data_IF_511393848041
#
_entry.id   IF_511393848041
#
_cell.length_a   1.000
_cell.length_b   1.000
_cell.length_c   1.000
_cell.angle_alpha   90.00
_cell.angle_beta   90.00
_cell.angle_gamma   90.00
#
_symmetry.space_group_name_H-M   'P 1'
#
loop_
_entity.id
_entity.type
_entity.pdbx_description
1 polymer ?
#
# COMPACT_ATOMS: atom_id res chain seq x y z
N UNK A 1 16.42 30.33 -30.77
CA UNK A 1 14.93 30.08 -29.97
C UNK A 1 15.50 29.90 -28.63
N UNK A 2 17.13 29.99 -27.38
CA UNK A 2 17.34 30.12 -26.24
C UNK A 2 17.49 30.99 -26.21
N UNK A 3 16.66 31.74 -25.32
CA UNK A 3 17.45 32.78 -24.77
C UNK A 3 17.68 32.56 -23.09
N UNK A 4 18.92 32.60 -23.10
CA UNK A 4 19.69 32.52 -21.66
C UNK A 4 19.17 34.08 -21.07
N UNK A 5 18.48 34.13 -20.52
CA UNK A 5 18.13 35.22 -19.12
C UNK A 5 17.62 34.57 -17.92
N UNK A 6 18.38 33.93 -17.56
CA UNK A 6 18.24 33.54 -15.51
C UNK A 6 16.54 33.72 -15.21
N UNK A 7 16.22 32.14 -15.43
CA UNK A 7 15.42 31.99 -14.54
C UNK A 7 15.99 30.28 -14.20
N UNK A 8 16.18 30.01 -12.85
CA UNK A 8 16.64 28.71 -11.96
C UNK A 8 16.22 27.94 -12.91
N UNK A 9 16.26 26.76 -13.31
CA UNK A 9 16.05 24.99 -13.95
C UNK A 9 14.83 24.45 -13.19
N UNK A 10 13.43 24.51 -13.76
CA UNK A 10 12.29 24.95 -12.81
C UNK A 10 12.56 22.83 -12.18
N UNK A 11 12.52 23.08 -11.14
CA UNK A 11 12.59 21.76 -10.28
C UNK A 11 11.48 20.54 -11.12
N UNK A 12 11.97 19.47 -10.75
CA UNK A 12 11.24 18.26 -11.95
C UNK A 12 9.91 17.99 -10.94
N UNK A 13 9.39 18.62 -9.89
CA UNK A 13 8.54 18.69 -9.57
C UNK A 13 7.70 19.28 -9.26
N UNK A 14 7.87 20.62 -9.97
CA UNK A 14 7.00 21.82 -10.62
C UNK A 14 6.50 21.17 -12.16
N UNK A 15 6.90 20.39 -12.48
CA UNK A 15 6.36 19.70 -14.16
C UNK A 15 4.46 19.10 -13.90
N UNK A 16 3.26 19.30 -13.81
CA UNK A 16 2.51 18.96 -13.56
C UNK A 16 1.90 17.40 -13.67
N UNK A 17 2.92 16.86 -15.13
CA UNK A 17 3.27 15.49 -15.39
C UNK A 17 3.76 14.90 -13.96
N UNK A 18 5.02 15.47 -13.18
CA UNK A 18 5.59 14.79 -12.47
C UNK A 18 4.80 14.54 -11.13
N UNK A 19 3.96 15.71 -11.40
CA UNK A 19 2.80 15.59 -9.94
C UNK A 19 1.87 14.64 -10.14
N UNK A 20 1.50 14.63 -11.00
CA UNK A 20 0.13 13.52 -11.53
C UNK A 20 0.89 11.98 -11.17
N UNK A 21 2.46 11.94 -11.47
CA UNK A 21 2.85 10.11 -11.29
C UNK A 21 3.05 10.30 -10.13
N UNK A 22 3.52 11.12 -9.19
CA UNK A 22 4.07 11.12 -7.83
C UNK A 22 2.73 10.97 -6.96
N UNK A 23 2.10 12.31 -6.74
CA UNK A 23 1.16 12.90 -5.80
C UNK A 23 0.06 11.82 -5.63
N UNK A 24 -0.80 10.91 -6.12
CA UNK A 24 -1.53 10.18 -5.93
C UNK A 24 -0.92 8.79 -5.24
N UNK A 25 0.21 8.52 -5.44
CA UNK A 25 0.81 7.71 -4.44
C UNK A 25 1.47 8.14 -3.37
N UNK A 26 1.43 9.41 -3.25
CA UNK A 26 1.47 9.90 -1.74
C UNK A 26 0.31 10.08 -1.00
N UNK A 27 -0.62 10.66 -1.80
CA UNK A 27 -2.40 10.43 -0.92
C UNK A 27 -2.78 9.43 -0.69
N UNK A 28 -2.20 8.39 -1.65
CA UNK A 28 -2.45 6.20 -1.39
C UNK A 28 -1.74 6.55 -0.24
N UNK A 29 -0.45 6.39 -0.20
CA UNK A 29 0.04 6.28 1.12
C UNK A 29 -0.50 6.49 2.25
N UNK A 30 -0.86 7.69 2.41
CA UNK A 30 -1.70 8.18 3.40
C UNK A 30 -3.41 7.62 3.65
N UNK A 31 -3.74 7.55 2.91
CA UNK A 31 -5.08 6.37 2.98
C UNK A 31 -4.86 5.15 3.67
N UNK A 32 -3.63 4.75 3.01
CA UNK A 32 -3.55 3.34 3.45
C UNK A 32 -3.04 2.96 4.93
N UNK A 33 -2.42 4.25 4.91
CA UNK A 33 -1.64 4.59 6.38
C UNK A 33 -2.80 4.52 7.69
N UNK A 34 -3.73 5.58 7.31
CA UNK A 34 -5.12 5.65 7.87
C UNK A 34 -5.86 4.50 8.02
N UNK A 35 -6.30 4.00 7.24
CA UNK A 35 -6.76 2.38 7.15
C UNK A 35 -6.18 1.56 8.32
N UNK A 36 -4.80 1.73 7.73
CA UNK A 36 -4.28 0.65 8.67
C UNK A 36 -4.25 0.81 10.69
N UNK A 37 -3.97 1.94 10.56
CA UNK A 37 -4.24 3.01 11.87
C UNK A 37 -5.42 2.19 12.56
N UNK A 38 -6.70 2.53 11.40
CA UNK A 38 -7.57 1.96 12.55
C UNK A 38 -8.15 0.44 12.65
N UNK A 39 -7.79 -0.54 11.58
CA UNK A 39 -7.55 -1.93 11.52
C UNK A 39 -7.15 -2.69 12.71
N UNK A 40 -5.86 -1.56 13.20
CA UNK A 40 -4.80 -2.28 13.64
C UNK A 40 -5.63 -1.92 15.26
N UNK A 41 -6.41 -0.68 15.40
CA UNK A 41 -7.46 -0.39 16.81
C UNK A 41 -8.53 -1.85 17.23
N UNK A 42 -8.67 -1.87 15.96
CA UNK A 42 -10.05 -2.83 15.73
C UNK A 42 -9.11 -4.24 16.66
N UNK A 43 -8.15 -4.68 15.22
CA UNK A 43 -7.67 -6.00 15.29
C UNK A 43 -7.27 -5.99 17.26
N UNK A 44 -6.84 -4.80 17.43
CA UNK A 44 -6.55 -5.14 19.22
C UNK A 44 -7.21 -5.83 20.03
N UNK A 45 -8.36 -4.53 19.64
CA UNK A 45 -10.24 -4.96 20.46
C UNK A 45 -10.43 -6.83 20.70
N UNK A 46 -10.36 -6.92 19.23
CA UNK A 46 -10.77 -8.53 18.64
C UNK A 46 -9.39 -9.15 19.65
N UNK A 47 -8.36 -8.60 19.61
CA UNK A 47 -7.23 -9.70 20.39
C UNK A 47 -7.57 -10.26 21.60
N UNK A 48 -8.20 -9.02 22.18
CA UNK A 48 -8.27 -8.78 23.94
C UNK A 48 -9.39 -9.44 24.23
N UNK A 49 -10.97 -9.58 23.34
CA UNK A 49 -12.02 -10.50 23.22
C UNK A 49 -11.77 -11.84 23.11
N UNK A 50 -11.25 -12.11 22.21
CA UNK A 50 -10.53 -14.05 21.95
C UNK A 50 -9.75 -14.14 23.35
N UNK A 51 -8.79 -13.53 24.02
CA UNK A 51 -8.13 -13.63 25.08
C UNK A 51 -9.15 -14.06 26.13
N UNK A 52 -10.21 -13.33 26.55
CA UNK A 52 -11.51 -13.12 26.96
C UNK A 52 -12.01 -14.48 27.03
N UNK A 53 -11.81 -15.04 25.94
CA UNK A 53 -12.62 -16.48 25.73
C UNK A 53 -13.96 -16.42 24.85
N UNK A 54 -14.07 -14.80 24.81
CA UNK A 54 -15.65 -14.24 24.38
C UNK A 54 -16.27 -15.36 23.58
N UNK A 55 -17.63 -16.33 23.46
CA UNK A 55 -18.18 -17.06 22.01
C UNK A 55 -19.48 -16.11 21.50
N UNK A 56 -19.82 -15.33 21.87
CA UNK A 56 -21.00 -14.55 21.07
C UNK A 56 -20.78 -14.96 19.67
N UNK A 57 -22.16 -14.76 19.61
CA UNK A 57 -22.45 -14.34 17.94
C UNK A 57 -21.57 -13.15 17.14
N UNK A 58 -21.98 -12.04 18.07
CA UNK A 58 -21.10 -10.97 17.85
C UNK A 58 -19.54 -10.89 17.37
N UNK A 59 -19.22 -12.16 18.31
CA UNK A 59 -17.79 -11.57 18.33
C UNK A 59 -17.16 -13.02 17.27
N UNK A 60 -17.76 -13.83 16.24
CA UNK A 60 -17.83 -14.62 15.46
C UNK A 60 -17.91 -13.83 13.96
N UNK A 61 -18.93 -12.73 13.80
CA UNK A 61 -19.14 -12.01 13.43
C UNK A 61 -18.02 -11.38 12.77
N UNK A 62 -17.41 -10.59 14.16
CA UNK A 62 -16.47 -9.84 14.20
C UNK A 62 -14.84 -9.96 13.63
N UNK A 63 -15.34 -11.50 14.03
CA UNK A 63 -13.65 -12.47 13.50
C UNK A 63 -13.96 -12.55 11.84
N UNK A 64 -15.29 -12.74 11.40
CA UNK A 64 -15.04 -12.80 9.93
C UNK A 64 -14.84 -11.34 9.43
N UNK A 65 -15.14 -10.34 10.19
CA UNK A 65 -15.20 -8.83 9.29
C UNK A 65 -13.50 -8.41 9.38
N UNK A 66 -12.76 -8.82 10.74
CA UNK A 66 -11.35 -8.73 10.74
C UNK A 66 -10.43 -9.61 9.75
N UNK A 67 -11.30 -10.76 9.76
CA UNK A 67 -10.27 -11.42 8.64
C UNK A 67 -10.25 -11.26 6.74
N UNK A 68 -11.78 -10.65 6.63
CA UNK A 68 -12.25 -10.13 5.44
C UNK A 68 -11.40 -8.46 5.16
N UNK A 69 -11.37 -7.76 5.93
CA UNK A 69 -10.48 -6.25 6.09
C UNK A 69 -8.91 -7.06 6.27
N UNK A 70 -8.70 -7.64 6.94
CA UNK A 70 -7.21 -8.10 6.59
C UNK A 70 -6.48 -8.56 5.75
N UNK A 71 -7.29 -9.53 5.02
CA UNK A 71 -7.49 -10.28 3.75
C UNK A 71 -7.22 -9.25 2.74
N UNK A 72 -8.32 -7.88 2.36
CA UNK A 72 -8.60 -7.17 1.32
C UNK A 72 -7.07 -6.21 1.51
N UNK A 73 -6.84 -5.90 2.83
CA UNK A 73 -5.70 -4.98 3.05
C UNK A 73 -4.17 -4.98 2.42
N UNK A 74 -3.81 -6.94 2.62
CA UNK A 74 -2.66 -7.52 1.86
C UNK A 74 -2.21 -7.08 0.41
N UNK A 75 -2.92 -7.36 -0.27
CA UNK A 75 -3.26 -7.28 -1.74
C UNK A 75 -3.15 -5.73 -1.96
N UNK A 76 -3.90 -4.66 -1.17
CA UNK A 76 -4.38 -3.89 -1.64
C UNK A 76 -3.08 -2.48 -1.36
N UNK A 77 -2.42 -3.20 -0.02
CA UNK A 77 -1.08 -2.33 0.26
C UNK A 77 0.12 -2.87 -0.17
N UNK A 78 0.39 -4.24 -0.54
CA UNK A 78 1.07 -4.44 -1.64
C UNK A 78 1.68 -4.43 -2.51
N UNK A 79 0.59 -4.64 -3.77
CA UNK A 79 0.81 -4.35 -5.03
C UNK A 79 0.77 -2.33 -5.16
N UNK A 80 -0.21 -1.79 -4.31
CA UNK A 80 0.41 -0.46 -4.37
C UNK A 80 1.96 0.10 -4.02
N UNK A 81 2.51 -0.49 -2.91
CA UNK A 81 3.46 -0.26 -2.51
C UNK A 81 4.87 -0.82 -3.24
N UNK A 82 4.95 -1.61 -3.77
CA UNK A 82 5.40 -2.22 -5.20
C UNK A 82 5.47 -1.00 -6.14
N UNK A 83 4.51 -0.79 -6.74
CA UNK A 83 4.10 0.34 -7.84
C UNK A 83 4.44 1.21 -7.65
N UNK A 84 3.98 2.34 -6.47
CA UNK A 84 4.92 3.52 -5.87
C UNK A 84 6.00 3.11 -6.16
N UNK A 85 6.88 2.40 -5.72
CA UNK A 85 8.73 2.08 -5.58
C UNK A 85 8.96 2.35 -7.38
N UNK A 86 8.43 1.85 -8.09
CA UNK A 86 8.49 1.51 -9.65
C UNK A 86 8.61 3.00 -9.99
N UNK A 87 7.43 3.26 -9.65
CA UNK A 87 7.10 5.14 -10.00
C UNK A 87 7.99 5.90 -9.63
N UNK A 88 8.56 5.99 -8.23
CA UNK A 88 9.75 6.81 -8.12
C UNK A 88 10.80 6.67 -8.51
N UNK A 89 10.86 5.77 -8.80
CA UNK A 89 12.62 5.36 -9.24
C UNK A 89 12.15 5.95 -10.76
N UNK A 90 11.21 5.73 -11.26
CA UNK A 90 11.37 6.58 -12.80
C UNK A 90 11.15 7.66 -12.67
N UNK A 91 10.62 8.71 -11.64
CA UNK A 91 10.72 9.49 -11.65
C UNK A 91 11.50 10.28 -11.01
N UNK A 92 12.43 9.80 -10.57
CA UNK A 92 14.42 10.10 -10.87
C UNK A 92 15.30 10.25 -11.82
N UNK A 93 14.65 10.06 -12.69
CA UNK A 93 14.89 9.38 -14.22
C UNK A 93 16.24 8.39 -13.72
N UNK A 94 17.98 8.56 -14.63
CA UNK A 94 19.04 7.76 -14.81
C UNK A 94 19.38 7.53 -13.00
N UNK A 95 19.24 9.16 -12.43
CA UNK A 95 19.80 8.50 -11.21
C UNK A 95 19.07 7.44 -10.59
N UNK A 96 17.74 7.04 -10.36
CA UNK A 96 17.11 6.38 -9.86
C UNK A 96 17.21 4.74 -10.33
N UNK A 97 18.15 4.37 -10.96
CA UNK A 97 18.78 3.16 -11.48
C UNK A 97 19.87 3.49 -10.56
N UNK A 98 20.85 4.02 -10.32
CA UNK A 98 21.99 3.80 -9.04
C UNK A 98 21.64 3.29 -7.96
N UNK A 99 22.80 2.69 -7.77
CA UNK A 99 22.40 2.04 -6.45
C UNK A 99 22.44 2.93 -5.12
N UNK A 100 23.17 4.00 -5.33
CA UNK A 100 23.06 5.07 -4.27
C UNK A 100 21.51 5.73 -4.03
N UNK A 101 20.80 5.40 -4.97
CA UNK A 101 19.13 5.82 -4.84
C UNK A 101 18.77 5.04 -4.41
N UNK A 102 18.98 3.40 -3.67
CA UNK A 102 18.61 2.45 -2.88
C UNK A 102 16.75 2.22 -3.57
N UNK A 103 16.02 2.87 -4.24
CA UNK A 103 14.96 2.45 -4.81
C UNK A 103 14.48 1.03 -5.46
N UNK A 104 16.04 0.89 -6.74
CA UNK A 104 15.42 -1.09 -7.00
C UNK A 104 15.22 -2.15 -5.25
N UNK A 105 16.58 -1.45 -4.43
CA UNK A 105 16.71 -2.69 -3.57
C UNK A 105 15.47 -2.78 -2.41
N UNK A 106 14.93 -1.47 -2.70
CA UNK A 106 13.63 -1.54 -1.52
C UNK A 106 12.80 -1.89 -2.31
N UNK A 107 12.37 -1.45 -3.63
CA UNK A 107 11.11 -2.48 -4.67
C UNK A 107 11.54 -3.91 -4.33
N UNK A 108 12.78 -4.56 -4.59
CA UNK A 108 13.09 -5.92 -4.57
C UNK A 108 12.90 -6.63 -3.24
N UNK A 109 13.29 -5.89 -2.07
CA UNK A 109 13.06 -6.57 -1.05
C UNK A 109 11.34 -6.45 -0.91
N UNK A 110 10.86 -5.71 -0.94
CA UNK A 110 9.10 -5.58 -1.41
C UNK A 110 8.11 -6.27 -2.16
N UNK A 111 8.96 -6.71 -3.46
CA UNK A 111 8.85 -7.44 -4.43
C UNK A 111 7.66 -8.87 -3.76
N UNK A 112 8.62 -9.86 -2.86
CA UNK A 112 8.26 -10.60 -2.23
C UNK A 112 7.08 -10.49 -1.60
N UNK A 113 6.28 -9.30 -0.91
CA UNK A 113 5.27 -9.26 0.19
C UNK A 113 3.94 -9.35 -0.71
N UNK A 114 3.89 -9.04 -2.13
CA UNK A 114 3.16 -10.08 -3.11
C UNK A 114 2.62 -11.35 -3.10
N UNK A 115 3.63 -11.98 -2.05
CA UNK A 115 3.30 -13.77 -2.30
C UNK A 115 3.41 -14.05 -0.88
N UNK A 116 4.36 -13.74 -0.36
CA UNK A 116 3.99 -14.30 1.19
C UNK A 116 3.33 -13.90 1.78
N UNK A 117 2.65 -14.84 3.16
CA UNK A 117 1.50 -14.85 3.80
C UNK A 117 -0.21 -15.32 3.28
N UNK A 118 0.43 -15.58 1.82
CA UNK A 118 -0.49 -15.94 0.89
C UNK A 118 -0.54 -15.20 -0.12
N UNK A 119 -0.82 -16.30 -1.45
CA UNK A 119 -0.40 -14.90 -2.63
C UNK A 119 -1.80 -14.17 -2.88
N UNK A 120 -1.74 -12.46 -3.26
CA UNK A 120 -2.51 -11.83 -3.56
C UNK A 120 -3.75 -11.73 -4.38
N UNK A 121 -3.98 -12.58 -5.27
CA UNK A 121 -5.33 -13.48 -6.04
C UNK A 121 -5.77 -14.71 -5.38
N UNK A 122 -5.00 -15.47 -4.56
CA UNK A 122 -5.69 -16.38 -3.92
C UNK A 122 -6.38 -15.69 -2.67
N UNK A 123 -6.14 -14.63 -1.43
CA UNK A 123 -6.28 -13.75 -0.81
C UNK A 123 -7.26 -13.15 -1.41
N UNK A 124 -7.23 -12.30 -2.23
CA UNK A 124 -8.26 -11.88 -2.73
C UNK A 124 -9.94 -12.48 -2.90
N UNK A 125 -10.11 -13.56 -3.41
CA UNK A 125 -10.50 -14.87 -3.77
C UNK A 125 -11.11 -15.09 -2.30
N UNK A 126 -10.38 -15.46 -1.54
CA UNK A 126 -11.31 -15.50 0.06
C UNK A 126 -12.15 -14.22 0.41
N UNK A 127 -11.41 -12.71 0.26
CA UNK A 127 -12.50 -11.99 0.59
C UNK A 127 -13.20 -12.15 -0.08
N UNK A 128 -13.28 -12.32 -1.71
CA UNK A 128 -14.63 -12.49 -2.53
C UNK A 128 -15.70 -13.12 -1.73
N UNK A 129 -15.49 -14.84 -1.75
CA UNK A 129 -16.37 -15.36 -0.47
C UNK A 129 -16.67 -14.73 0.62
N UNK A 130 -16.02 -14.21 1.20
CA UNK A 130 -17.15 -13.54 2.53
C UNK A 130 -17.70 -12.74 2.40
N UNK A 131 -17.36 -11.73 0.90
CA UNK A 131 -18.01 -10.41 0.42
C UNK A 131 -19.67 -10.92 -0.32
N UNK A 132 -19.61 -12.16 -1.20
CA UNK A 132 -20.31 -12.86 -1.73
C UNK A 132 -21.42 -14.27 -1.42
N UNK A 133 -20.99 -14.59 0.11
CA UNK A 133 -21.85 -15.18 0.95
C UNK A 133 -23.37 -14.17 0.55
N UNK A 134 -24.45 -14.63 0.75
CA UNK A 134 -24.98 -15.65 0.20
C UNK A 134 -24.79 -16.82 1.61
#
# INVERSE_FOLDING_TARGET
MFNDYLSDELPVIEYPLQQHRLFPYLAGHYAIRLFHKKLMEHFTDYIIRMMQNEKSEEMMEFSREIHALSAVAKPVSTWFGVEALGEARRACGGHGFLHSSRLNELRDSFDPSQTFEGENYMILQQTSNILLQK
#
